data_IF_141487732619
#
_entry.id   IF_141487732619
#
_cell.length_a   1.000
_cell.length_b   1.000
_cell.length_c   1.000
_cell.angle_alpha   90.00
_cell.angle_beta   90.00
_cell.angle_gamma   90.00
#
_symmetry.space_group_name_H-M   'P 1'
#
loop_
_entity.id
_entity.type
_entity.pdbx_description
1 polymer ?
#
# COMPACT_ATOMS: atom_id res chain seq x y z
N UNK A 1 -13.52 1.38 -2.60
CA UNK A 1 -14.51 1.71 -2.23
C UNK A 1 -13.70 2.88 -1.22
N UNK A 2 -14.07 4.45 -0.69
CA UNK A 2 -13.60 5.35 0.04
C UNK A 2 -14.00 4.51 1.74
N UNK A 3 -15.01 3.46 1.62
CA UNK A 3 -15.66 3.10 3.36
C UNK A 3 -14.81 2.20 3.54
N UNK A 4 -14.42 1.36 2.47
CA UNK A 4 -13.47 -0.20 2.72
C UNK A 4 -12.22 0.07 3.23
N UNK A 5 -11.83 1.69 2.99
CA UNK A 5 -10.04 2.30 3.35
C UNK A 5 -9.61 1.61 4.65
N UNK A 6 -8.29 2.32 5.00
CA UNK A 6 -7.32 1.90 6.20
C UNK A 6 -8.47 2.63 7.38
N UNK A 7 -8.99 3.68 7.28
CA UNK A 7 -10.10 4.45 7.95
C UNK A 7 -10.79 3.36 9.08
N UNK A 8 -11.78 1.77 8.08
CA UNK A 8 -12.24 1.26 8.65
C UNK A 8 -11.46 -0.21 9.00
N UNK A 9 -9.78 -0.29 8.62
CA UNK A 9 -9.17 -1.84 8.47
C UNK A 9 -9.10 -1.34 10.34
N UNK A 10 -9.19 -3.13 10.57
CA UNK A 10 -8.99 -3.29 12.45
C UNK A 10 -7.57 -2.88 12.83
N UNK A 11 -7.76 -2.51 13.73
CA UNK A 11 -6.26 -2.70 14.46
C UNK A 11 -6.28 -4.63 15.28
N UNK A 12 -4.86 -4.86 14.85
CA UNK A 12 -4.91 -6.22 14.68
C UNK A 12 -3.72 -6.68 15.97
N UNK A 13 -3.26 -5.66 16.31
CA UNK A 13 -2.96 -5.38 17.37
C UNK A 13 -2.52 -4.27 18.57
N UNK A 14 -3.11 -4.11 19.81
CA UNK A 14 -3.01 -3.42 20.46
C UNK A 14 -1.77 -3.01 20.80
N UNK A 15 -1.31 -2.11 21.21
CA UNK A 15 0.02 -1.04 21.89
C UNK A 15 -0.35 -0.35 22.54
N UNK A 16 0.74 -0.35 23.60
CA UNK A 16 0.49 0.81 24.69
C UNK A 16 1.90 1.44 25.35
N UNK A 17 1.59 3.14 25.19
CA UNK A 17 3.20 3.88 25.12
C UNK A 17 3.21 4.55 26.86
N UNK A 18 4.72 4.32 27.30
CA UNK A 18 4.81 4.85 28.60
C UNK A 18 4.48 6.28 28.46
N UNK A 19 3.40 6.67 29.37
CA UNK A 19 2.89 8.00 29.33
C UNK A 19 2.12 8.79 28.85
N UNK A 20 1.34 7.70 28.23
CA UNK A 20 -0.39 7.66 27.27
C UNK A 20 -0.78 6.99 27.62
N UNK A 21 -0.93 6.25 28.86
CA UNK A 21 -2.13 5.65 29.11
C UNK A 21 -3.56 5.79 28.80
N UNK A 22 -3.66 6.81 28.68
CA UNK A 22 -4.99 7.47 28.11
C UNK A 22 -5.60 7.75 26.58
N UNK A 23 -4.68 7.45 26.14
CA UNK A 23 -3.81 7.21 24.36
C UNK A 23 -4.51 5.63 24.12
N UNK A 24 -5.45 5.69 23.38
CA UNK A 24 -5.69 3.84 22.59
C UNK A 24 -4.67 4.18 21.45
N UNK A 25 -4.03 3.09 21.55
CA UNK A 25 -2.84 3.24 20.16
C UNK A 25 -3.06 1.41 19.51
N UNK A 26 -2.49 1.11 18.56
CA UNK A 26 -2.51 -0.21 17.98
C UNK A 26 -1.44 -0.02 16.61
N UNK A 27 -1.51 -1.45 16.35
CA UNK A 27 -0.81 -1.19 14.63
C UNK A 27 -2.04 -2.05 13.76
N UNK A 28 -2.53 -1.34 12.96
CA UNK A 28 -3.29 -1.21 11.82
C UNK A 28 -3.12 -3.00 10.66
N UNK A 29 -4.33 -3.31 10.70
CA UNK A 29 -3.56 -4.52 10.09
C UNK A 29 -4.25 -3.73 8.33
N UNK A 30 -3.06 -3.28 7.73
CA UNK A 30 -3.08 -2.79 6.53
C UNK A 30 -1.80 -3.12 6.24
N UNK A 31 -1.66 -3.22 4.22
CA UNK A 31 -0.46 -3.60 3.89
C UNK A 31 0.60 -2.64 3.97
N UNK A 32 0.75 -1.45 4.20
CA UNK A 32 1.70 -0.51 5.12
C UNK A 32 1.63 -0.36 6.49
N UNK A 33 2.78 0.21 6.70
CA UNK A 33 3.19 0.48 8.27
C UNK A 33 2.44 1.43 9.12
N UNK A 34 1.44 1.06 9.74
CA UNK A 34 0.37 2.08 10.46
C UNK A 34 -0.04 1.62 11.75
N UNK A 35 0.61 3.40 12.59
CA UNK A 35 0.19 3.12 13.82
C UNK A 35 -1.10 4.02 14.23
N UNK A 36 -2.33 2.92 14.67
CA UNK A 36 -3.27 4.24 15.03
C UNK A 36 -3.27 4.84 16.18
N UNK A 37 -3.61 6.30 16.63
CA UNK A 37 -3.58 6.65 18.15
C UNK A 37 -5.16 7.25 18.27
N UNK A 38 -5.81 7.21 19.54
CA UNK A 38 -6.92 7.74 19.24
C UNK A 38 -7.12 8.37 20.94
N UNK A 39 -7.24 9.24 21.21
CA UNK A 39 -7.64 10.08 22.45
C UNK A 39 -8.78 11.21 22.36
N UNK A 40 -9.60 11.58 23.32
CA UNK A 40 -10.50 12.49 23.71
C UNK A 40 -9.66 13.95 23.74
N UNK A 41 -8.67 13.95 23.99
CA UNK A 41 -8.12 15.40 24.00
C UNK A 41 -6.94 15.17 22.90
N UNK A 42 -7.25 16.44 22.37
CA UNK A 42 -5.98 16.45 21.09
C UNK A 42 -4.85 16.70 21.48
N UNK A 43 -4.30 17.08 22.46
CA UNK A 43 -3.25 17.54 22.70
C UNK A 43 -2.35 16.58 23.10
N UNK A 44 -2.62 15.42 23.82
CA UNK A 44 -2.54 14.34 24.50
C UNK A 44 -2.15 13.29 22.83
N UNK A 45 -2.73 13.69 21.81
CA UNK A 45 -2.51 13.00 20.87
C UNK A 45 -1.39 13.83 19.41
N UNK A 46 -1.29 15.34 20.24
CA UNK A 46 -0.50 15.34 19.13
C UNK A 46 1.04 15.26 20.15
N UNK A 47 0.61 15.52 20.98
CA UNK A 47 2.11 14.94 21.67
C UNK A 47 2.82 13.37 21.90
N UNK A 48 1.99 12.77 21.46
CA UNK A 48 2.66 11.08 21.61
C UNK A 48 2.63 10.76 19.67
N UNK A 49 2.16 11.55 19.15
CA UNK A 49 2.19 11.63 17.54
C UNK A 49 3.82 11.98 17.38
N UNK A 50 4.11 13.62 17.66
CA UNK A 50 5.66 14.41 17.79
C UNK A 50 6.48 13.30 18.30
N UNK A 51 6.02 12.60 19.31
CA UNK A 51 7.28 11.92 19.88
C UNK A 51 6.86 10.18 19.15
N UNK A 52 6.45 9.88 18.73
CA UNK A 52 6.70 8.77 17.45
C UNK A 52 7.37 8.99 16.14
N UNK A 53 7.26 10.98 15.87
CA UNK A 53 7.49 11.22 14.57
C UNK A 53 9.35 11.40 15.16
N UNK A 54 9.78 11.91 16.47
CA UNK A 54 10.78 11.86 16.30
C UNK A 54 11.74 10.77 16.40
N UNK A 55 11.03 10.13 17.14
CA UNK A 55 11.65 8.71 17.05
C UNK A 55 11.89 7.94 15.97
N UNK A 56 10.90 7.88 15.31
CA UNK A 56 10.63 7.62 13.97
C UNK A 56 12.27 7.83 12.93
N UNK A 57 12.22 9.50 12.74
CA UNK A 57 13.11 10.17 11.83
C UNK A 57 14.62 9.45 12.30
N UNK A 58 14.57 9.60 13.34
CA UNK A 58 16.43 9.07 13.78
C UNK A 58 16.14 7.30 14.16
N UNK A 59 15.25 6.52 13.44
CA UNK A 59 15.64 5.10 13.43
C UNK A 59 16.50 4.59 12.88
N UNK A 60 17.13 3.98 12.89
CA UNK A 60 17.71 3.13 11.89
C UNK A 60 17.70 0.88 12.87
N UNK A 61 17.65 0.33 11.85
CA UNK A 61 17.55 -0.76 11.90
C UNK A 61 17.47 -1.73 10.91
N UNK A 62 19.26 -1.84 10.65
CA UNK A 62 19.79 -2.71 9.14
C UNK A 62 19.27 -3.86 8.88
N UNK A 63 18.77 -4.89 9.79
CA UNK A 63 18.29 -5.92 9.55
C UNK A 63 16.51 -5.62 8.88
N UNK A 64 16.13 -4.84 9.00
CA UNK A 64 14.76 -4.62 8.45
C UNK A 64 15.27 -3.54 7.29
N UNK A 65 16.45 -3.48 6.79
CA UNK A 65 16.52 -2.30 5.49
C UNK A 65 16.16 -0.86 5.79
N UNK A 66 16.49 -0.42 7.53
CA UNK A 66 15.48 0.77 7.80
C UNK A 66 16.72 1.38 7.71
N UNK A 67 17.05 2.69 7.32
CA UNK A 67 18.16 3.74 7.93
C UNK A 67 17.16 5.63 7.58
N UNK A 68 17.60 5.65 9.00
CA UNK A 68 17.10 7.09 9.33
C UNK A 68 18.05 8.04 8.05
N UNK A 69 19.09 8.06 7.94
CA UNK A 69 19.97 8.71 6.68
C UNK A 69 21.03 7.89 6.46
N UNK A 70 21.17 8.72 4.88
CA UNK A 70 22.51 7.79 4.68
C UNK A 70 22.92 9.25 3.96
N UNK A 71 24.73 9.43 3.98
CA UNK A 71 25.14 10.40 3.81
C UNK A 71 24.07 12.12 4.00
N UNK A 72 23.89 12.25 5.00
CA UNK A 72 23.32 13.05 5.28
C UNK A 72 22.20 13.51 5.15
N UNK A 73 21.49 12.50 3.95
CA UNK A 73 20.05 12.44 3.60
C UNK A 73 18.75 11.67 4.47
N UNK A 74 18.33 12.11 5.05
CA UNK A 74 16.93 11.93 5.50
C UNK A 74 16.12 10.83 4.75
N UNK A 75 15.81 9.98 5.66
CA UNK A 75 15.13 9.16 4.84
C UNK A 75 13.96 8.76 5.62
N UNK A 76 13.44 8.97 6.54
CA UNK A 76 11.86 8.54 7.54
C UNK A 76 11.19 10.14 7.75
N UNK A 77 10.07 9.50 7.45
CA UNK A 77 8.88 10.45 7.37
C UNK A 77 7.60 9.57 7.78
N UNK A 78 6.88 10.09 8.22
CA UNK A 78 4.93 9.88 8.49
C UNK A 78 3.98 10.46 7.36
N UNK A 79 3.80 9.94 6.95
CA UNK A 79 2.31 10.73 6.26
C UNK A 79 0.90 10.96 7.48
N UNK A 80 0.55 11.69 8.27
CA UNK A 80 -0.26 11.57 9.17
C UNK A 80 -1.77 11.71 8.49
N UNK A 81 -2.62 11.16 9.02
CA UNK A 81 -4.02 10.92 8.76
C UNK A 81 -4.80 11.11 9.52
N UNK A 82 -5.69 12.86 10.09
CA UNK A 82 -6.65 12.49 11.21
C UNK A 82 -8.00 12.91 10.55
N UNK A 83 -8.61 11.91 11.56
CA UNK A 83 -10.03 12.31 11.70
C UNK A 83 -11.13 12.08 12.82
N UNK A 84 -12.08 12.48 12.98
CA UNK A 84 -12.71 11.81 14.16
C UNK A 84 -13.93 10.61 14.07
N UNK A 85 -13.69 10.09 14.73
CA UNK A 85 -14.57 8.65 15.26
C UNK A 85 -15.81 8.64 16.50
N UNK A 86 -16.69 9.14 16.27
CA UNK A 86 -17.27 9.51 17.72
C UNK A 86 -16.84 10.79 17.95
N UNK A 87 -16.49 11.08 19.65
CA UNK A 87 -15.85 11.76 20.07
C UNK A 87 -14.78 11.81 20.37
N UNK A 88 -14.02 10.52 19.56
CA UNK A 88 -12.09 10.86 19.92
C UNK A 88 -12.01 11.13 18.74
N UNK A 89 -10.76 12.13 18.84
CA UNK A 89 -9.86 12.51 17.51
C UNK A 89 -8.91 10.97 17.52
N UNK A 90 -8.85 10.86 16.48
CA UNK A 90 -8.27 9.72 15.83
C UNK A 90 -6.92 10.58 14.61
N UNK A 91 -5.58 10.00 14.94
CA UNK A 91 -4.93 9.72 13.66
C UNK A 91 -4.14 8.28 13.41
N UNK A 92 -3.76 8.14 12.08
CA UNK A 92 -2.84 7.04 11.70
C UNK A 92 -1.75 7.71 11.09
N UNK A 93 -0.95 7.30 11.80
CA UNK A 93 0.63 7.26 11.26
C UNK A 93 1.05 6.50 10.82
N UNK A 94 1.28 7.07 9.62
CA UNK A 94 1.68 5.95 8.20
C UNK A 94 3.01 6.19 8.67
N UNK A 95 3.94 5.11 8.82
CA UNK A 95 5.55 5.03 8.74
C UNK A 95 5.88 4.92 7.42
N UNK A 96 6.99 5.98 6.89
CA UNK A 96 7.38 6.08 5.29
C UNK A 96 9.20 6.32 5.62
N UNK A 97 9.72 5.23 4.43
CA UNK A 97 11.37 5.55 4.26
C UNK A 97 11.14 6.00 2.79
N UNK A 98 12.17 6.62 2.20
CA UNK A 98 12.48 7.23 0.56
C UNK A 98 13.84 6.73 0.42
N UNK A 99 14.45 5.95 1.40
CA UNK A 99 15.74 5.35 0.83
C UNK A 99 16.36 4.93 -0.84
N UNK A 100 16.98 4.92 -1.56
CA UNK A 100 17.03 4.72 -2.52
C UNK A 100 18.57 3.64 -3.03
N UNK A 101 18.35 2.81 -3.53
CA UNK A 101 19.75 2.04 -4.30
C UNK A 101 19.85 1.80 -5.44
N UNK A 102 20.87 1.77 -5.87
CA UNK A 102 21.12 1.34 -7.45
C UNK A 102 20.24 0.15 -8.02
N UNK A 103 19.94 -0.92 -7.25
CA UNK A 103 19.06 -1.74 -7.55
C UNK A 103 17.30 -1.13 -7.45
N UNK A 104 16.94 -0.21 -6.40
CA UNK A 104 15.47 0.29 -6.37
C UNK A 104 15.77 2.18 -6.66
N UNK A 105 16.11 2.43 -7.50
CA UNK A 105 16.35 3.81 -7.82
C UNK A 105 15.43 5.00 -7.99
N UNK A 106 14.53 4.30 -7.77
CA UNK A 106 12.52 5.15 -7.14
C UNK A 106 12.62 4.92 -5.96
N UNK A 107 13.28 4.27 -5.27
CA UNK A 107 13.04 3.83 -3.73
C UNK A 107 12.20 2.45 -3.49
N UNK A 108 13.36 2.14 -2.76
CA UNK A 108 13.34 0.57 -2.15
C UNK A 108 11.39 0.28 -1.70
N UNK A 109 10.95 1.14 -1.02
CA UNK A 109 9.94 1.18 -0.16
C UNK A 109 8.73 1.84 -1.61
N UNK A 110 8.84 1.86 -2.78
CA UNK A 110 8.12 1.95 -3.81
C UNK A 110 7.78 1.08 -4.82
N UNK A 111 6.60 1.13 -5.31
CA UNK A 111 6.10 0.28 -6.52
C UNK A 111 7.33 -0.38 -7.54
N UNK A 112 7.36 -2.03 -7.27
CA UNK A 112 8.24 -2.84 -7.65
C UNK A 112 7.97 -2.61 -9.60
N UNK A 113 8.96 -2.56 -10.17
CA UNK A 113 8.90 -2.70 -11.70
C UNK A 113 7.58 -3.65 -12.05
N UNK A 114 7.41 -4.89 -11.48
CA UNK A 114 6.53 -5.92 -12.27
C UNK A 114 4.85 -5.50 -12.13
N UNK A 115 4.92 -4.27 -11.37
CA UNK A 115 3.76 -3.87 -10.53
C UNK A 115 3.30 -2.66 -11.65
N UNK A 116 5.07 -1.66 -12.89
CA UNK A 116 5.02 -0.77 -13.31
C UNK A 116 3.73 -0.35 -14.45
N UNK A 117 3.00 -1.80 -14.82
CA UNK A 117 2.60 -1.69 -15.93
C UNK A 117 0.97 -0.91 -15.47
N UNK A 118 0.25 -1.38 -13.97
CA UNK A 118 -0.51 -0.49 -13.64
C UNK A 118 -0.41 0.86 -12.85
N UNK A 119 0.76 0.36 -12.16
CA UNK A 119 1.20 2.24 -11.42
C UNK A 119 2.58 1.97 -11.15
N UNK A 120 3.45 3.05 -11.84
CA UNK A 120 4.54 2.70 -11.64
C UNK A 120 4.97 4.69 -10.77
N UNK A 121 3.71 5.33 -10.49
CA UNK A 121 4.40 6.54 -9.85
C UNK A 121 4.12 7.00 -8.44
N UNK A 122 4.51 7.56 -7.74
CA UNK A 122 4.59 7.98 -6.12
C UNK A 122 3.58 7.70 -5.61
N UNK A 123 2.92 7.18 -4.55
CA UNK A 123 2.05 6.61 -3.73
C UNK A 123 1.79 8.00 -3.09
N UNK A 124 1.10 8.82 -2.66
CA UNK A 124 0.27 9.93 -2.36
C UNK A 124 -0.54 9.55 -1.28
N UNK A 125 -1.36 10.52 -0.27
CA UNK A 125 -2.17 10.54 0.47
C UNK A 125 -3.36 9.36 0.00
N UNK A 126 -4.05 9.82 -0.80
CA UNK A 126 -5.61 9.47 -0.84
C UNK A 126 -5.13 7.90 -1.20
N UNK A 127 -4.15 7.33 -1.82
CA UNK A 127 -3.64 5.82 -2.26
C UNK A 127 -3.11 5.40 -1.04
N UNK A 128 -2.36 5.80 0.03
CA UNK A 128 -2.05 5.28 1.45
C UNK A 128 -3.36 4.73 1.69
N UNK A 129 -4.40 6.25 1.90
CA UNK A 129 -6.12 5.47 2.52
C UNK A 129 -6.36 4.48 1.47
N UNK A 130 -5.92 3.71 0.61
CA UNK A 130 -6.52 2.56 -0.01
C UNK A 130 -7.75 2.94 -1.38
N UNK A 131 -7.57 4.35 -2.15
CA UNK A 131 -8.19 4.74 -3.16
C UNK A 131 -7.05 4.48 -4.38
N UNK A 132 -7.21 3.19 -5.39
CA UNK A 132 -6.29 3.38 -6.11
C UNK A 132 -6.67 4.40 -7.23
N UNK A 133 -5.61 5.75 -7.26
CA UNK A 133 -5.64 6.72 -8.29
C UNK A 133 -4.58 6.31 -9.58
N UNK A 134 -5.57 5.66 -10.65
CA UNK A 134 -4.73 5.33 -11.62
C UNK A 134 -4.34 6.19 -12.85
N UNK A 135 -3.11 6.13 -13.24
CA UNK A 135 -2.98 6.99 -14.15
C UNK A 135 -4.19 7.16 -15.61
N UNK A 136 -4.43 8.13 -16.03
CA UNK A 136 -5.63 8.34 -17.37
C UNK A 136 -5.43 7.42 -18.41
N UNK A 137 -3.96 7.15 -19.10
CA UNK A 137 -4.15 6.41 -19.79
C UNK A 137 -4.66 5.08 -19.41
N UNK A 138 -4.67 4.34 -18.31
CA UNK A 138 -5.24 3.44 -18.34
C UNK A 138 -6.72 2.58 -18.57
N UNK A 139 -7.47 3.91 -18.18
CA UNK A 139 -9.36 3.78 -18.99
C UNK A 139 -9.14 3.38 -20.04
N UNK A 140 -8.21 3.54 -21.33
CA UNK A 140 -8.29 2.95 -22.43
C UNK A 140 -7.71 1.93 -22.62
N UNK A 141 -6.49 1.64 -21.99
CA UNK A 141 -5.85 0.53 -22.18
C UNK A 141 -6.55 -0.72 -21.67
N UNK A 142 -7.10 -0.75 -20.23
CA UNK A 142 -8.00 -1.69 -20.40
C UNK A 142 -9.69 -1.50 -20.58
N UNK A 143 -10.25 -1.10 -21.89
CA UNK A 143 -11.23 -1.26 -22.43
C UNK A 143 -10.50 -2.08 -23.78
N UNK A 144 -9.64 -1.56 -24.33
CA UNK A 144 -8.92 -2.41 -25.54
C UNK A 144 -8.61 -3.54 -24.78
N UNK A 145 -7.99 -3.78 -23.68
CA UNK A 145 -7.32 -4.87 -23.38
C UNK A 145 -8.85 -5.95 -23.18
N UNK A 146 -9.84 -5.92 -22.25
CA UNK A 146 -10.91 -6.48 -22.01
C UNK A 146 -11.85 -6.88 -23.88
N UNK A 147 -11.76 -5.88 -24.92
CA UNK A 147 -11.94 -6.08 -25.91
C UNK A 147 -11.31 -7.14 -26.80
N UNK A 148 -9.52 -7.26 -26.24
CA UNK A 148 -9.02 -8.19 -26.64
C UNK A 148 -9.00 -9.61 -26.89
N UNK A 149 -9.51 -9.16 -25.27
CA UNK A 149 -10.11 -10.95 -24.59
C UNK A 149 -11.22 -11.29 -25.42
N UNK A 150 -11.94 -10.47 -25.63
CA UNK A 150 -13.24 -10.95 -26.35
C UNK A 150 -13.09 -11.66 -27.10
N UNK A 151 -12.42 -11.19 -28.72
CA UNK A 151 -11.54 -11.46 -29.45
C UNK A 151 -11.26 -12.48 -29.75
N UNK A 152 -10.16 -12.73 -28.73
CA UNK A 152 -9.20 -13.76 -29.03
C UNK A 152 -8.28 -12.85 -29.51
N UNK A 153 -7.79 -11.67 -29.86
CA UNK A 153 -7.20 -11.47 -30.20
C UNK A 153 -5.89 -10.85 -29.27
N UNK A 154 -4.44 -11.18 -29.68
CA UNK A 154 -3.49 -11.37 -28.83
C UNK A 154 -3.02 -10.24 -28.50
N UNK A 155 -2.51 -10.08 -27.06
CA UNK A 155 -2.47 -8.82 -26.20
C UNK A 155 -1.03 -8.44 -26.85
N UNK A 156 -0.32 -9.89 -26.76
CA UNK A 156 1.43 -9.87 -26.08
C UNK A 156 1.51 -9.38 -27.82
N UNK A 157 1.12 -9.14 -29.12
CA UNK A 157 1.61 -8.62 -30.26
C UNK A 157 1.03 -6.81 -30.21
N UNK A 158 0.36 -6.68 -29.63
CA UNK A 158 -0.23 -5.21 -29.05
C UNK A 158 0.37 -4.19 -28.36
N UNK A 159 1.64 -3.23 -29.37
CA UNK A 159 2.71 -2.23 -28.53
C UNK A 159 2.03 -1.73 -27.38
N UNK A 160 0.63 -1.59 -27.07
CA UNK A 160 0.28 -1.13 -26.38
C UNK A 160 -0.08 -2.00 -24.86
N UNK A 161 -0.68 -3.07 -25.64
CA UNK A 161 -1.02 -3.78 -24.51
C UNK A 161 -0.16 -5.04 -24.14
N UNK A 162 1.03 -4.90 -24.89
CA UNK A 162 1.87 -5.82 -24.70
C UNK A 162 2.64 -6.19 -22.94
N UNK A 163 2.91 -5.11 -22.25
CA UNK A 163 3.27 -4.79 -21.13
C UNK A 163 2.47 -5.14 -19.76
N UNK A 164 1.23 -5.85 -20.09
CA UNK A 164 -0.01 -6.61 -19.65
C UNK A 164 0.06 -8.00 -19.65
N UNK A 165 0.51 -8.58 -20.78
CA UNK A 165 0.16 -10.07 -21.06
C UNK A 165 0.75 -10.53 -20.28
N UNK A 166 1.47 -10.34 -19.46
CA UNK A 166 2.38 -11.44 -18.25
C UNK A 166 1.03 -11.66 -17.05
N UNK A 167 0.25 -10.35 -16.68
CA UNK A 167 -0.30 -10.21 -15.73
C UNK A 167 -1.53 -10.73 -16.38
N UNK A 168 -1.94 -10.66 -17.41
CA UNK A 168 -3.12 -10.85 -17.84
C UNK A 168 -2.95 -12.85 -18.07
N UNK A 169 -2.26 -13.67 -18.25
CA UNK A 169 -1.83 -14.91 -18.21
C UNK A 169 -1.75 -15.47 -17.12
N UNK A 170 -1.49 -14.82 -15.60
CA UNK A 170 -1.03 -15.02 -14.75
C UNK A 170 -2.86 -15.09 -13.83
N UNK A 171 -3.72 -14.14 -14.20
CA UNK A 171 -4.93 -14.09 -13.79
C UNK A 171 -6.06 -15.14 -14.30
N UNK A 172 -5.95 -15.26 -16.08
CA UNK A 172 -7.15 -15.80 -16.36
C UNK A 172 -7.49 -17.21 -16.01
N UNK A 173 -6.47 -18.47 -15.61
CA UNK A 173 -6.20 -19.33 -15.22
C UNK A 173 -6.96 -19.50 -14.27
N UNK A 174 -7.04 -18.44 -13.21
CA UNK A 174 -7.64 -18.54 -11.69
C UNK A 174 -9.03 -18.31 -11.85
N UNK A 175 -9.64 -17.67 -13.00
CA UNK A 175 -11.40 -17.57 -13.03
C UNK A 175 -11.87 -18.59 -14.28
N UNK A 176 -10.37 -19.32 -14.78
CA UNK A 176 -10.82 -20.58 -15.44
C UNK A 176 -11.57 -20.45 -16.89
N UNK A 177 -10.25 -19.45 -17.04
CA UNK A 177 -10.13 -19.00 -18.57
C UNK A 177 -8.60 -19.51 -19.24
N UNK A 178 -8.20 -19.69 -20.48
CA UNK A 178 -7.37 -20.24 -21.09
C UNK A 178 -6.69 -18.71 -21.91
N UNK A 179 -5.90 -18.24 -22.15
CA UNK A 179 -5.44 -17.11 -22.90
C UNK A 179 -5.28 -17.38 -24.53
N UNK A 180 -4.90 -16.54 -25.20
CA UNK A 180 -4.96 -16.89 -26.35
C UNK A 180 -6.41 -17.78 -27.55
N UNK A 181 -7.25 -17.96 -26.48
CA UNK A 181 -8.78 -18.14 -27.09
C UNK A 181 -9.78 -16.89 -26.74
N UNK A 182 -10.66 -16.53 -27.47
CA UNK A 182 -11.49 -15.64 -27.69
C UNK A 182 -12.53 -16.24 -26.37
N UNK A 183 -12.84 -15.42 -25.65
CA UNK A 183 -13.80 -15.36 -24.60
C UNK A 183 -15.25 -14.73 -24.82
N UNK A 184 -15.47 -14.95 -25.72
CA UNK A 184 -16.73 -14.35 -26.46
C UNK A 184 -17.97 -15.28 -26.42
N UNK A 185 -19.15 -15.31 -25.74
CA UNK A 185 -19.70 -16.14 -25.46
C UNK A 185 -19.23 -17.39 -23.87
N UNK A 186 -18.24 -17.22 -23.05
CA UNK A 186 -17.79 -17.83 -22.14
C UNK A 186 -18.16 -16.54 -21.21
N UNK A 187 -17.48 -15.48 -21.18
CA UNK A 187 -18.16 -14.75 -20.21
C UNK A 187 -18.91 -13.38 -21.19
N UNK A 188 -19.91 -12.74 -20.28
CA UNK A 188 -20.33 -11.43 -20.49
C UNK A 188 -19.45 -10.19 -19.94
N UNK A 189 -19.27 -9.15 -21.04
CA UNK A 189 -18.32 -8.10 -20.82
C UNK A 189 -18.75 -7.48 -19.58
N UNK A 190 -19.22 -7.69 -18.67
CA UNK A 190 -19.63 -7.03 -17.75
C UNK A 190 -19.31 -7.97 -16.60
N UNK A 191 -19.15 -9.21 -16.70
CA UNK A 191 -18.41 -9.96 -15.65
C UNK A 191 -16.55 -9.97 -15.73
N UNK A 192 -16.51 -9.79 -17.47
CA UNK A 192 -14.83 -9.66 -17.42
C UNK A 192 -14.12 -8.51 -17.09
N UNK A 193 -14.97 -7.34 -17.22
CA UNK A 193 -14.82 -5.85 -16.96
C UNK A 193 -14.74 -5.98 -15.21
N UNK A 194 -15.95 -7.32 -14.46
CA UNK A 194 -15.54 -6.99 -12.56
C UNK A 194 -14.20 -7.78 -12.62
N UNK A 195 -13.66 -8.84 -13.45
CA UNK A 195 -12.79 -9.77 -12.93
C UNK A 195 -11.62 -8.80 -13.64
N UNK A 196 -11.18 -7.74 -14.51
CA UNK A 196 -10.23 -6.87 -15.02
C UNK A 196 -9.96 -5.93 -13.60
N UNK A 197 -11.54 -5.44 -12.97
CA UNK A 197 -11.18 -4.31 -11.65
C UNK A 197 -10.49 -5.05 -10.33
N UNK A 198 -11.38 -6.40 -10.59
CA UNK A 198 -10.58 -7.13 -9.38
C UNK A 198 -9.32 -7.14 -9.42
N UNK A 199 -8.52 -7.82 -10.30
CA UNK A 199 -7.37 -7.91 -10.60
C UNK A 199 -6.13 -6.88 -10.18
N UNK A 200 -6.84 -5.41 -10.93
CA UNK A 200 -6.19 -4.24 -10.84
C UNK A 200 -6.37 -4.00 -9.74
N UNK A 201 -7.12 -4.55 -8.97
CA UNK A 201 -7.25 -4.37 -7.24
C UNK A 201 -6.12 -4.96 -6.48
N UNK A 202 -6.53 -5.97 -6.41
CA UNK A 202 -4.82 -6.54 -6.34
C UNK A 202 -3.58 -6.68 -6.39
N UNK A 203 -3.08 -5.78 -7.96
CA UNK A 203 -2.27 -5.48 -8.12
C UNK A 203 -2.06 -4.32 -7.09
N UNK A 204 -2.71 -3.52 -6.95
CA UNK A 204 -2.83 -2.30 -6.35
C UNK A 204 -2.46 -2.25 -4.66
N UNK A 205 -3.07 -3.58 -4.21
CA UNK A 205 -2.78 -4.35 -3.22
C UNK A 205 -1.05 -4.35 -2.86
N UNK A 206 -0.75 -4.99 -4.48
CA UNK A 206 1.02 -5.52 -3.71
C UNK A 206 1.54 -3.72 -4.07
N UNK A 207 1.03 -3.22 -4.42
CA UNK A 207 1.74 -1.61 -5.04
C UNK A 207 1.77 -1.07 -3.33
N UNK A 208 0.51 -1.10 -2.28
CA UNK A 208 0.81 -0.81 -0.96
C UNK A 208 1.77 -1.51 0.05
N UNK A 209 1.73 -3.15 -0.22
CA UNK A 209 2.94 -3.88 0.55
C UNK A 209 4.06 -3.34 0.15
N UNK A 210 4.51 -3.03 -1.06
CA UNK A 210 5.99 -2.66 -1.61
C UNK A 210 6.42 -1.23 -1.02
N UNK A 211 5.50 -0.57 -0.83
CA UNK A 211 5.66 0.82 0.13
C UNK A 211 5.31 0.73 1.47
N UNK A 212 5.20 -0.66 1.89
CA UNK A 212 5.10 -0.32 3.46
C UNK A 212 6.61 -1.03 3.53
N UNK A 213 7.13 -0.16 4.78
CA UNK A 213 8.67 -0.07 5.51
C UNK A 213 8.47 -1.90 6.13
N UNK A 214 7.53 -1.73 7.30
CA UNK A 214 7.32 -3.01 7.81
C UNK A 214 6.99 -4.01 6.87
N UNK A 215 7.47 -4.94 6.40
CA UNK A 215 6.83 -6.38 5.61
C UNK A 215 5.69 -6.95 6.51
N UNK A 216 4.13 -7.26 5.34
CA UNK A 216 3.47 -8.22 6.14
C UNK A 216 3.99 -9.65 6.50
N UNK A 217 5.09 -9.99 7.19
CA UNK A 217 5.39 -11.03 7.65
C UNK A 217 5.90 -11.20 8.95
N UNK A 218 6.16 -12.14 9.49
CA UNK A 218 6.29 -12.73 10.95
C UNK A 218 8.05 -11.63 11.17
N UNK A 219 8.94 -11.42 10.78
CA UNK A 219 10.13 -10.95 11.06
C UNK A 219 9.45 -9.12 10.62
N UNK A 220 9.01 -8.94 10.05
CA UNK A 220 8.42 -7.48 9.32
C UNK A 220 7.67 -7.15 10.66
N UNK A 221 6.76 -8.10 11.37
CA UNK A 221 6.16 -7.41 12.37
C UNK A 221 6.83 -7.62 13.62
N UNK A 222 7.63 -8.45 14.06
CA UNK A 222 8.33 -8.31 14.88
C UNK A 222 9.27 -6.84 15.04
N UNK A 223 10.19 -6.88 13.48
CA UNK A 223 10.94 -5.44 13.26
C UNK A 223 10.00 -3.97 13.80
N UNK A 224 8.61 -4.20 13.32
CA UNK A 224 7.69 -3.01 13.87
C UNK A 224 7.41 -2.98 14.95
N UNK A 225 7.26 -4.42 16.20
CA UNK A 225 7.07 -4.27 18.05
C UNK A 225 8.91 -3.87 18.24
N UNK A 226 9.57 -3.83 17.42
CA UNK A 226 11.49 -3.34 18.44
C UNK A 226 11.39 -1.76 18.19
N UNK A 227 10.57 -1.68 17.20
CA UNK A 227 10.53 -0.26 17.21
C UNK A 227 9.40 1.03 17.61
N UNK A 228 8.02 -0.18 18.10
CA UNK A 228 7.15 0.43 19.14
C UNK A 228 8.09 0.46 20.24
N UNK A 229 8.95 -0.68 20.57
CA UNK A 229 9.52 -0.72 22.31
C UNK A 229 10.72 0.51 22.19
N UNK A 230 11.35 0.82 21.05
CA UNK A 230 12.35 1.77 21.02
C UNK A 230 11.22 3.34 21.27
N UNK A 231 10.28 3.74 20.66
CA UNK A 231 9.43 4.76 21.39
C UNK A 231 9.14 5.10 22.94
N UNK A 232 9.13 3.29 23.78
CA UNK A 232 8.95 3.92 24.81
C UNK A 232 10.29 3.81 26.12
N UNK A 233 11.17 3.64 25.26
CA UNK A 233 12.66 3.64 25.78
C UNK A 233 13.00 4.91 26.52
#
# INVERSE_FOLDING_TARGET
HYEFAMAKAPVEREITFKGYEDVKAGIVKWPMSVIRISAEKKERLIELADKILLAWRGYTEEAAFIFAETDGEPHNTITPIARRRGDLYELDLVLRNNITTEEHPLGVYHPHAKLHHIKKENIGLIEVMGLAVLPARLKKEMADLEQALLDGTSIREDEVLAKHADWVEEFLPKYGFTSGSGLEGEVTPEKLHDIVQTEIGLVFKEVLKDAGVYKCTEEGRTAFMRFVDKVNA
#
